data_IF_446742806159
#
_entry.id   IF_446742806159
#
_cell.length_a   1.000
_cell.length_b   1.000
_cell.length_c   1.000
_cell.angle_alpha   90.00
_cell.angle_beta   90.00
_cell.angle_gamma   90.00
#
_symmetry.space_group_name_H-M   'P 1'
#
loop_
_entity.id
_entity.type
_entity.pdbx_description
1 polymer ?
#
# COMPACT_ATOMS: atom_id res chain seq x y z
N UNK A 1 -46.79 -53.86 -12.49
CA UNK A 1 -45.59 -53.53 -12.09
C UNK A 1 -44.94 -52.85 -11.21
N UNK A 2 -44.63 -51.39 -11.65
CA UNK A 2 -43.91 -50.12 -11.80
C UNK A 2 -44.55 -49.59 -9.98
N UNK A 3 -45.75 -49.86 -9.19
CA UNK A 3 -45.95 -49.63 -8.10
C UNK A 3 -45.76 -50.75 -7.31
N UNK A 4 -45.16 -52.12 -7.66
CA UNK A 4 -45.06 -53.35 -6.55
C UNK A 4 -43.44 -53.07 -6.87
N UNK A 5 -42.72 -52.39 -7.59
CA UNK A 5 -41.40 -52.57 -7.91
C UNK A 5 -40.73 -51.22 -6.48
N UNK A 6 -41.83 -49.96 -6.49
CA UNK A 6 -41.65 -48.94 -6.00
C UNK A 6 -41.72 -49.23 -4.20
N UNK A 7 -43.11 -49.94 -4.34
CA UNK A 7 -43.22 -50.28 -2.68
C UNK A 7 -42.01 -51.38 -2.20
N UNK A 8 -41.20 -51.96 -2.96
CA UNK A 8 -40.43 -53.14 -2.96
C UNK A 8 -39.26 -52.54 -2.15
N UNK A 9 -39.06 -51.57 -2.86
CA UNK A 9 -37.37 -50.76 -3.28
C UNK A 9 -37.70 -49.23 -2.57
N UNK A 10 -38.46 -49.20 -2.28
CA UNK A 10 -38.26 -47.63 -1.78
C UNK A 10 -38.41 -47.33 -0.23
N UNK A 11 -37.44 -46.81 0.37
CA UNK A 11 -37.53 -46.71 2.07
C UNK A 11 -38.32 -45.05 2.18
N UNK A 12 -39.81 -45.61 2.33
CA UNK A 12 -40.44 -44.25 2.33
C UNK A 12 -41.93 -44.91 3.23
N UNK A 13 -42.59 -43.59 3.95
CA UNK A 13 -44.17 -43.67 4.34
C UNK A 13 -44.88 -44.02 3.18
N UNK A 14 -45.41 -45.43 3.80
CA UNK A 14 -46.37 -45.52 2.49
C UNK A 14 -47.88 -45.06 2.77
N UNK A 15 -48.53 -44.26 2.02
CA UNK A 15 -49.77 -43.58 2.57
C UNK A 15 -50.82 -45.01 1.50
N UNK A 16 -51.82 -45.43 2.46
CA UNK A 16 -52.91 -46.06 2.15
C UNK A 16 -54.06 -45.43 2.11
N UNK A 17 -54.39 -45.08 0.94
CA UNK A 17 -56.10 -44.31 0.79
C UNK A 17 -56.99 -45.12 0.32
N UNK A 18 -58.02 -44.90 1.37
CA UNK A 18 -59.11 -45.62 1.00
C UNK A 18 -60.87 -44.51 1.26
N UNK A 19 -60.91 -45.08 0.00
CA UNK A 19 -62.44 -44.20 -0.28
C UNK A 19 -63.86 -45.07 0.44
N UNK A 20 -64.41 -44.19 1.39
CA UNK A 20 -65.06 -44.97 1.79
C UNK A 20 -66.60 -44.92 1.71
N UNK A 21 -66.46 -43.60 0.07
CA UNK A 21 -68.68 -43.54 -0.15
C UNK A 21 -68.92 -44.70 -1.71
N UNK A 22 -67.84 -45.63 -1.44
CA UNK A 22 -68.83 -46.38 -2.56
C UNK A 22 -68.60 -46.16 -4.14
N UNK A 23 -68.83 -45.08 -4.45
CA UNK A 23 -68.83 -44.26 -5.55
C UNK A 23 -67.89 -44.05 -6.64
N UNK A 24 -67.24 -45.34 -7.20
CA UNK A 24 -65.73 -45.12 -7.65
C UNK A 24 -65.92 -43.82 -9.45
N UNK A 25 -67.14 -43.12 -9.22
CA UNK A 25 -67.36 -42.40 -10.57
C UNK A 25 -67.03 -40.99 -10.23
N UNK A 26 -66.43 -40.16 -9.35
CA UNK A 26 -66.02 -39.13 -8.37
C UNK A 26 -64.64 -38.63 -8.35
N UNK A 27 -64.28 -38.02 -8.68
CA UNK A 27 -62.86 -37.54 -7.99
C UNK A 27 -62.53 -38.07 -7.05
N UNK A 28 -61.48 -38.40 -6.20
CA UNK A 28 -60.52 -38.31 -4.97
C UNK A 28 -60.36 -36.33 -4.01
N UNK A 29 -60.84 -35.28 -5.43
CA UNK A 29 -60.89 -33.89 -4.53
C UNK A 29 -62.88 -34.12 -3.69
N UNK A 30 -63.51 -34.82 -4.58
CA UNK A 30 -65.01 -34.63 -3.89
C UNK A 30 -65.57 -35.16 -2.31
N UNK A 31 -64.72 -36.55 -2.39
CA UNK A 31 -65.17 -37.89 -1.26
C UNK A 31 -65.59 -37.89 -0.08
N UNK A 32 -64.34 -36.80 0.30
CA UNK A 32 -64.36 -37.09 2.02
C UNK A 32 -65.38 -35.72 2.97
N UNK A 33 -66.04 -35.08 1.88
CA UNK A 33 -67.42 -34.20 2.04
C UNK A 33 -68.39 -34.74 2.28
N UNK A 34 -68.68 -36.19 2.01
CA UNK A 34 -69.82 -36.68 1.14
C UNK A 34 -70.45 -37.79 2.39
N UNK A 35 -68.94 -38.37 3.21
CA UNK A 35 -69.72 -39.21 4.10
C UNK A 35 -68.62 -39.11 5.65
N UNK A 36 -68.92 -38.31 6.26
CA UNK A 36 -68.07 -38.53 7.78
C UNK A 36 -67.38 -39.25 8.34
N UNK A 37 -66.88 -39.91 9.17
CA UNK A 37 -66.63 -40.91 10.21
C UNK A 37 -67.43 -41.52 10.93
N UNK A 38 -68.44 -40.47 11.22
CA UNK A 38 -69.68 -40.68 12.18
C UNK A 38 -70.63 -41.46 11.48
N UNK A 39 -71.14 -40.86 10.40
CA UNK A 39 -72.05 -41.53 9.80
C UNK A 39 -71.55 -42.50 8.88
N UNK A 40 -70.81 -43.36 9.24
CA UNK A 40 -70.18 -44.98 8.83
C UNK A 40 -70.63 -46.26 9.50
N UNK A 41 -71.36 -47.31 8.80
CA UNK A 41 -72.32 -47.74 9.04
C UNK A 41 -71.17 -48.67 10.87
N UNK A 42 -71.54 -49.10 11.60
CA UNK A 42 -71.10 -49.60 12.91
C UNK A 42 -69.91 -50.93 12.10
N UNK A 43 -70.34 -51.88 11.26
CA UNK A 43 -69.75 -53.16 10.42
C UNK A 43 -68.64 -52.17 10.15
N UNK A 44 -68.38 -51.45 9.55
CA UNK A 44 -67.38 -50.94 9.02
C UNK A 44 -66.88 -50.12 9.45
N UNK A 45 -67.51 -48.91 10.78
CA UNK A 45 -66.54 -48.65 11.61
C UNK A 45 -65.57 -49.36 12.53
N UNK A 46 -66.37 -50.87 12.88
CA UNK A 46 -65.00 -51.60 14.11
C UNK A 46 -64.10 -52.09 13.05
N UNK A 47 -64.20 -52.01 11.73
CA UNK A 47 -62.94 -52.96 10.72
C UNK A 47 -61.95 -51.60 10.81
N UNK A 48 -62.23 -50.27 10.86
CA UNK A 48 -61.11 -49.37 10.52
C UNK A 48 -60.70 -48.85 12.22
N UNK A 49 -61.70 -49.48 13.34
CA UNK A 49 -61.12 -49.92 14.71
C UNK A 49 -59.84 -50.86 15.12
N UNK A 50 -60.44 -51.95 14.27
CA UNK A 50 -59.00 -53.24 14.28
C UNK A 50 -57.93 -52.91 13.41
N UNK A 51 -57.72 -51.56 12.49
CA UNK A 51 -56.91 -50.93 11.51
C UNK A 51 -55.98 -50.12 13.11
N UNK A 52 -56.84 -49.03 13.68
CA UNK A 52 -56.30 -48.63 14.36
C UNK A 52 -55.45 -49.47 15.56
N UNK A 53 -56.06 -50.50 15.98
CA UNK A 53 -55.29 -51.20 17.83
C UNK A 53 -54.38 -51.88 16.97
N UNK A 54 -54.04 -52.20 15.77
CA UNK A 54 -52.96 -52.76 15.06
C UNK A 54 -51.39 -51.74 15.01
N UNK A 55 -52.16 -50.66 15.22
CA UNK A 55 -51.00 -49.36 15.37
C UNK A 55 -51.02 -48.37 13.75
N UNK A 56 -52.14 -48.42 13.07
CA UNK A 56 -52.26 -48.24 11.62
C UNK A 56 -53.02 -46.72 11.97
N UNK A 57 -52.46 -45.44 12.19
CA UNK A 57 -53.37 -44.19 12.27
C UNK A 57 -54.30 -44.14 10.96
N UNK A 58 -55.50 -43.78 11.39
CA UNK A 58 -56.51 -43.74 10.22
C UNK A 58 -56.60 -41.83 10.04
N UNK A 59 -56.78 -41.20 9.18
CA UNK A 59 -56.64 -39.60 9.18
C UNK A 59 -57.68 -39.20 8.12
N UNK A 60 -58.99 -38.67 8.63
CA UNK A 60 -59.82 -38.20 7.83
C UNK A 60 -59.29 -37.12 6.53
N UNK A 61 -59.01 -36.93 5.62
CA UNK A 61 -58.62 -35.76 4.52
C UNK A 61 -59.37 -35.62 3.54
N UNK A 62 -59.65 -34.17 2.98
CA UNK A 62 -60.78 -33.60 2.13
C UNK A 62 -59.52 -32.95 1.83
N UNK A 63 -59.98 -33.05 -0.01
CA UNK A 63 -59.23 -32.34 -0.98
C UNK A 63 -59.55 -30.51 -1.68
N UNK A 64 -61.10 -30.71 -1.25
CA UNK A 64 -61.87 -29.97 -1.82
C UNK A 64 -62.30 -28.79 -0.26
N UNK A 65 -62.30 -28.70 1.18
CA UNK A 65 -62.41 -28.35 1.94
C UNK A 65 -60.36 -28.21 2.52
N UNK A 66 -59.51 -28.92 1.66
CA UNK A 66 -58.27 -28.88 2.34
C UNK A 66 -58.06 -29.01 3.97
N UNK A 67 -59.22 -29.99 4.59
CA UNK A 67 -59.09 -29.84 6.03
C UNK A 67 -57.95 -31.36 6.10
N UNK A 68 -57.32 -31.50 6.86
CA UNK A 68 -56.45 -32.60 7.35
C UNK A 68 -55.19 -32.95 6.48
N UNK A 69 -55.02 -32.74 5.10
CA UNK A 69 -53.81 -32.53 3.87
C UNK A 69 -52.85 -32.32 4.79
N UNK A 70 -52.27 -30.91 5.42
CA UNK A 70 -51.23 -30.84 5.92
C UNK A 70 -50.98 -31.72 7.33
N UNK A 71 -52.19 -32.04 7.94
CA UNK A 71 -52.44 -32.63 9.13
C UNK A 71 -51.42 -34.49 8.89
N UNK A 72 -52.25 -34.97 7.60
CA UNK A 72 -51.32 -36.19 7.23
C UNK A 72 -50.06 -36.14 7.07
N UNK A 73 -49.62 -35.24 6.38
CA UNK A 73 -48.33 -34.97 5.78
C UNK A 73 -47.95 -34.76 7.23
N UNK A 74 -47.84 -33.95 7.96
CA UNK A 74 -46.91 -33.92 9.21
C UNK A 74 -47.09 -35.12 10.11
N UNK A 75 -48.10 -35.68 10.15
CA UNK A 75 -48.31 -37.34 10.62
C UNK A 75 -47.33 -38.45 10.16
N UNK A 76 -47.65 -38.64 8.74
CA UNK A 76 -46.37 -39.12 7.82
C UNK A 76 -44.97 -39.00 7.63
N UNK A 77 -44.67 -37.70 7.47
CA UNK A 77 -43.06 -37.05 8.08
C UNK A 77 -42.98 -37.63 9.34
N UNK A 78 -43.29 -37.11 10.54
CA UNK A 78 -43.20 -37.71 11.88
C UNK A 78 -42.59 -38.82 12.21
N UNK A 79 -43.98 -39.58 11.84
CA UNK A 79 -43.32 -41.65 11.44
C UNK A 79 -42.30 -41.82 10.65
N UNK A 80 -41.99 -41.14 9.80
CA UNK A 80 -40.79 -41.57 9.13
C UNK A 80 -40.02 -41.28 9.57
N UNK A 81 -39.83 -39.75 10.47
CA UNK A 81 -38.20 -39.86 10.84
C UNK A 81 -37.67 -40.05 12.01
N UNK A 82 -39.18 -40.43 13.10
CA UNK A 82 -38.77 -41.08 14.14
C UNK A 82 -38.14 -42.69 13.78
N UNK A 83 -38.90 -43.44 12.52
CA UNK A 83 -37.82 -44.76 12.32
C UNK A 83 -36.56 -44.11 12.03
N UNK A 84 -36.45 -43.47 10.94
CA UNK A 84 -35.71 -42.86 10.45
C UNK A 84 -34.27 -42.63 11.66
N UNK A 85 -34.58 -41.81 12.49
CA UNK A 85 -34.04 -41.38 13.52
C UNK A 85 -33.22 -42.54 14.42
N UNK A 86 -34.40 -43.29 14.72
CA UNK A 86 -33.99 -44.62 15.30
C UNK A 86 -32.94 -45.53 14.34
N UNK A 87 -33.19 -45.51 13.74
CA UNK A 87 -31.81 -46.81 12.36
C UNK A 87 -30.82 -45.72 12.36
N UNK A 88 -30.91 -44.34 12.41
CA UNK A 88 -29.67 -43.59 12.03
C UNK A 88 -28.79 -43.31 13.98
N UNK A 89 -29.09 -43.80 15.27
CA UNK A 89 -28.83 -43.82 16.44
C UNK A 89 -28.28 -45.00 16.28
N UNK A 90 -28.92 -46.79 15.70
CA UNK A 90 -28.35 -47.52 16.00
C UNK A 90 -27.37 -47.56 14.68
N UNK A 91 -27.13 -46.63 14.23
CA UNK A 91 -25.93 -46.80 13.32
C UNK A 91 -24.85 -45.71 14.05
N UNK A 92 -23.62 -46.78 14.17
CA UNK A 92 -22.80 -45.87 15.46
C UNK A 92 -21.95 -44.72 14.65
N UNK A 93 -22.51 -43.89 13.64
CA UNK A 93 -22.39 -42.92 12.58
C UNK A 93 -22.91 -41.31 13.34
N UNK A 94 -23.86 -41.87 13.86
CA UNK A 94 -24.41 -40.86 15.00
C UNK A 94 -24.16 -40.60 15.87
N UNK A 95 -23.32 -41.62 16.65
CA UNK A 95 -22.11 -42.07 17.88
C UNK A 95 -21.22 -41.36 17.79
N UNK A 96 -20.23 -41.11 16.77
CA UNK A 96 -19.04 -40.63 16.85
C UNK A 96 -19.10 -38.85 16.62
N UNK A 97 -19.12 -38.51 18.02
CA UNK A 97 -18.61 -37.34 18.59
C UNK A 97 -17.92 -35.98 17.30
N UNK A 98 -17.11 -36.72 16.55
CA UNK A 98 -16.66 -35.60 15.79
C UNK A 98 -17.93 -34.95 14.47
N UNK A 99 -19.01 -35.78 14.26
CA UNK A 99 -19.97 -35.01 12.93
C UNK A 99 -21.33 -34.31 13.70
N UNK A 100 -21.74 -34.93 14.48
CA UNK A 100 -23.63 -34.36 14.51
C UNK A 100 -23.64 -33.56 15.82
N UNK A 101 -22.92 -34.90 16.96
CA UNK A 101 -23.23 -34.32 18.07
C UNK A 101 -23.10 -33.25 18.63
N UNK A 102 -21.16 -32.23 17.83
CA UNK A 102 -21.45 -30.71 18.43
C UNK A 102 -22.34 -30.14 18.06
N UNK A 103 -23.14 -30.36 16.97
CA UNK A 103 -24.50 -29.25 16.44
C UNK A 103 -25.59 -29.57 17.48
N UNK A 104 -25.91 -30.42 17.96
CA UNK A 104 -27.13 -30.73 18.30
C UNK A 104 -26.74 -30.74 19.96
N UNK A 105 -25.59 -30.22 20.81
CA UNK A 105 -25.47 -29.84 21.85
C UNK A 105 -25.39 -28.37 22.11
N UNK A 106 -26.17 -28.17 22.59
CA UNK A 106 -26.78 -26.42 23.01
C UNK A 106 -26.05 -26.43 24.50
N UNK A 107 -24.86 -25.35 24.41
CA UNK A 107 -24.16 -25.11 25.54
C UNK A 107 -25.05 -24.28 26.68
N UNK A 108 -25.37 -24.38 27.73
CA UNK A 108 -25.79 -23.43 28.92
C UNK A 108 -24.70 -22.94 29.12
N UNK A 109 -24.38 -21.91 29.28
CA UNK A 109 -23.75 -20.66 30.30
C UNK A 109 -23.67 -20.39 31.60
N UNK A 110 -22.36 -21.38 32.46
CA UNK A 110 -22.48 -21.51 34.17
C UNK A 110 -22.69 -19.85 34.56
N UNK A 111 -22.87 -19.48 35.18
CA UNK A 111 -23.15 -18.35 35.89
C UNK A 111 -21.42 -17.71 36.60
N UNK A 112 -21.16 -17.26 35.80
CA UNK A 112 -19.33 -16.82 36.88
C UNK A 112 -19.59 -15.45 37.67
N UNK A 113 -20.36 -14.46 37.25
CA UNK A 113 -20.11 -13.22 37.61
C UNK A 113 -21.53 -12.98 38.37
N UNK A 114 -22.43 -12.31 39.23
CA UNK A 114 -23.57 -11.60 39.75
C UNK A 114 -23.84 -10.27 38.82
N UNK A 115 -23.59 -10.09 37.19
CA UNK A 115 -23.56 -9.32 36.41
C UNK A 115 -24.45 -9.38 35.16
N UNK A 116 -25.66 -8.92 35.68
CA UNK A 116 -26.40 -9.11 34.40
C UNK A 116 -26.35 -8.56 32.94
N UNK A 117 -26.01 -9.19 32.52
CA UNK A 117 -25.56 -8.74 30.84
C UNK A 117 -26.95 -9.31 29.88
N UNK A 118 -27.53 -8.04 30.22
CA UNK A 118 -29.20 -8.13 29.68
C UNK A 118 -29.28 -7.73 27.69
N UNK A 119 -29.92 -8.22 26.92
CA UNK A 119 -29.96 -7.47 25.71
C UNK A 119 -30.11 -5.89 25.82
N UNK A 120 -29.32 -5.34 24.70
CA UNK A 120 -29.94 -4.11 24.67
C UNK A 120 -30.63 -3.64 23.42
N UNK A 121 -31.79 -3.67 23.55
CA UNK A 121 -33.00 -3.29 22.08
C UNK A 121 -33.07 -1.97 22.67
N UNK A 122 -32.78 -1.01 21.33
CA UNK A 122 -33.51 0.43 21.25
C UNK A 122 -35.27 0.70 21.13
N UNK A 123 -35.54 1.41 21.61
CA UNK A 123 -37.20 2.10 21.80
C UNK A 123 -37.31 1.77 20.52
N UNK A 124 -37.26 2.34 19.57
CA UNK A 124 -37.63 2.61 18.42
C UNK A 124 -37.94 1.44 17.42
N UNK A 125 -36.74 0.36 17.81
CA UNK A 125 -37.07 -0.93 17.10
C UNK A 125 -37.95 -1.62 17.78
N UNK A 126 -38.21 -1.63 19.31
CA UNK A 126 -39.72 -2.35 19.71
C UNK A 126 -40.43 -1.70 19.41
N UNK A 127 -40.62 -0.67 19.24
CA UNK A 127 -42.17 0.05 18.75
C UNK A 127 -42.58 -0.44 17.27
N UNK A 128 -41.49 -0.62 16.53
CA UNK A 128 -41.56 -1.28 15.09
C UNK A 128 -41.84 -2.77 15.15
N UNK A 129 -41.53 -3.43 16.13
CA UNK A 129 -41.35 -4.66 16.22
C UNK A 129 -42.93 -5.19 16.68
N UNK A 130 -43.37 -4.65 17.90
CA UNK A 130 -45.06 -4.01 17.86
C UNK A 130 -46.05 -3.91 17.35
N UNK A 131 -45.59 -3.02 16.24
CA UNK A 131 -46.80 -2.56 15.24
C UNK A 131 -46.90 -3.49 13.84
N UNK A 132 -45.25 -4.62 13.59
CA UNK A 132 -45.52 -5.44 12.96
C UNK A 132 -46.40 -6.93 13.55
N UNK A 133 -46.61 -6.76 14.79
CA UNK A 133 -47.41 -7.71 15.91
C UNK A 133 -49.00 -7.16 15.76
N UNK A 134 -49.44 -6.45 15.61
CA UNK A 134 -50.91 -5.81 14.86
C UNK A 134 -51.83 -6.42 13.91
N UNK A 135 -50.41 -7.04 12.82
CA UNK A 135 -51.05 -6.70 11.23
C UNK A 135 -51.73 -5.30 11.03
N UNK A 136 -51.31 -4.12 11.44
CA UNK A 136 -51.79 -3.30 11.14
C UNK A 136 -50.73 -2.74 9.66
N UNK A 137 -51.03 -2.71 8.51
CA UNK A 137 -50.21 -2.98 7.40
C UNK A 137 -49.46 -0.94 7.12
N UNK A 138 -48.08 -1.14 7.26
CA UNK A 138 -47.41 -0.14 7.16
C UNK A 138 -47.79 0.25 5.76
N UNK A 139 -48.44 1.47 5.55
CA UNK A 139 -48.80 2.35 4.40
C UNK A 139 -47.32 2.97 4.13
N UNK A 140 -47.33 3.03 2.95
CA UNK A 140 -45.60 3.60 2.51
C UNK A 140 -45.92 4.83 2.36
N UNK A 141 -46.56 5.82 2.65
CA UNK A 141 -47.10 7.19 2.60
C UNK A 141 -45.60 8.04 2.21
N UNK A 142 -46.29 9.19 1.70
CA UNK A 142 -44.57 10.05 0.98
C UNK A 142 -44.16 10.25 2.22
N UNK A 143 -43.95 10.32 3.47
CA UNK A 143 -43.37 10.47 4.40
C UNK A 143 -42.44 9.11 5.04
N UNK A 144 -42.73 8.07 3.91
CA UNK A 144 -42.09 7.02 4.32
C UNK A 144 -40.78 7.15 3.90
N UNK A 145 -39.25 7.02 4.81
CA UNK A 145 -38.00 7.13 4.03
C UNK A 145 -37.62 6.33 3.07
N UNK A 146 -37.44 7.35 1.56
CA UNK A 146 -37.06 6.54 0.38
C UNK A 146 -35.58 6.12 0.71
N UNK A 147 -35.30 4.83 -0.08
CA UNK A 147 -34.40 4.11 -0.35
C UNK A 147 -33.61 4.36 -1.09
N UNK A 148 -32.07 4.74 -0.59
CA UNK A 148 -31.07 5.35 -1.81
C UNK A 148 -31.36 4.50 -2.86
N UNK A 149 -31.79 3.21 -3.31
CA UNK A 149 -31.93 2.17 -4.27
C UNK A 149 -32.61 2.94 -5.09
N UNK A 150 -34.16 3.75 -4.48
CA UNK A 150 -35.01 4.17 -5.49
C UNK A 150 -35.02 5.65 -5.94
N UNK A 151 -33.81 6.12 -5.25
CA UNK A 151 -33.11 7.60 -5.97
C UNK A 151 -32.23 7.40 -7.01
N UNK A 152 -31.75 6.33 -6.93
CA UNK A 152 -30.57 6.09 -7.78
C UNK A 152 -31.24 5.45 -9.17
N UNK A 153 -32.83 4.84 -9.10
CA UNK A 153 -33.44 4.29 -10.01
C UNK A 153 -34.12 5.61 -10.68
N UNK A 154 -34.18 6.87 -10.04
CA UNK A 154 -35.62 7.87 -10.57
C UNK A 154 -34.52 8.65 -11.50
N UNK A 155 -32.88 9.05 -10.67
CA UNK A 155 -31.82 9.46 -11.25
C UNK A 155 -30.47 9.10 -12.20
N UNK A 156 -30.74 7.58 -12.08
CA UNK A 156 -30.10 6.56 -13.15
C UNK A 156 -29.10 7.59 -13.32
N UNK A 157 -28.26 8.04 -14.56
CA UNK A 157 -27.34 8.35 -14.67
C UNK A 157 -26.54 9.56 -14.06
N UNK A 158 -27.41 10.54 -13.50
CA UNK A 158 -27.18 11.62 -12.55
C UNK A 158 -26.97 11.82 -11.39
N UNK A 159 -27.54 10.28 -10.75
CA UNK A 159 -27.25 10.09 -9.68
C UNK A 159 -25.82 10.02 -9.00
N UNK A 160 -25.33 10.79 -8.19
CA UNK A 160 -23.97 10.99 -7.51
C UNK A 160 -24.07 10.13 -5.69
N UNK A 161 -23.83 9.29 -5.24
CA UNK A 161 -23.60 9.14 -3.85
C UNK A 161 -22.72 9.57 -3.14
N UNK A 162 -24.09 10.91 -2.66
CA UNK A 162 -23.22 12.17 -1.62
C UNK A 162 -22.99 11.56 -0.26
N UNK A 163 -21.76 11.14 0.19
CA UNK A 163 -21.46 10.93 1.61
C UNK A 163 -21.44 11.74 2.65
N UNK A 164 -21.91 12.85 2.76
CA UNK A 164 -21.79 13.73 2.98
C UNK A 164 -23.16 14.39 3.66
N UNK A 165 -23.99 13.84 3.46
CA UNK A 165 -25.78 13.82 2.83
C UNK A 165 -26.49 13.82 4.30
N UNK A 166 -26.19 12.26 4.93
CA UNK A 166 -26.32 11.99 6.02
C UNK A 166 -25.65 12.28 7.61
N UNK A 167 -24.54 13.06 7.23
CA UNK A 167 -23.82 13.82 8.43
C UNK A 167 -24.25 14.80 9.85
N UNK A 168 -24.38 14.54 10.87
CA UNK A 168 -25.15 15.09 11.78
C UNK A 168 -24.07 15.91 12.47
N UNK A 169 -23.96 17.17 11.84
CA UNK A 169 -23.08 18.37 12.54
C UNK A 169 -23.97 19.20 13.42
N UNK A 170 -23.03 19.99 13.97
CA UNK A 170 -23.76 20.74 15.18
C UNK A 170 -24.70 22.18 14.23
N UNK A 171 -23.69 22.65 13.18
CA UNK A 171 -24.11 23.49 12.13
C UNK A 171 -24.53 22.55 10.72
N UNK A 172 -25.35 22.77 10.59
CA UNK A 172 -26.13 21.76 9.16
C UNK A 172 -25.48 22.53 7.91
N UNK A 173 -25.13 23.66 7.79
CA UNK A 173 -24.63 24.65 6.62
C UNK A 173 -22.69 24.27 6.72
N UNK A 174 -21.81 23.67 7.25
CA UNK A 174 -20.95 23.22 6.80
C UNK A 174 -20.48 21.97 6.58
N UNK A 175 -21.75 21.34 6.53
CA UNK A 175 -21.98 19.79 5.71
C UNK A 175 -21.38 19.75 4.87
N UNK A 176 -20.84 20.65 3.90
CA UNK A 176 -20.36 20.65 2.40
C UNK A 176 -18.96 21.18 2.60
N UNK A 177 -18.53 21.95 3.42
CA UNK A 177 -17.43 22.22 3.68
C UNK A 177 -16.02 21.63 3.40
N UNK A 178 -15.39 21.87 2.86
CA UNK A 178 -14.19 21.06 2.11
C UNK A 178 -12.70 21.44 3.39
N UNK A 179 -12.51 20.34 3.83
CA UNK A 179 -11.93 20.03 5.23
C UNK A 179 -10.36 19.88 4.30
N UNK A 180 -9.40 21.15 4.76
CA UNK A 180 -8.09 20.95 4.27
C UNK A 180 -6.99 19.98 4.71
N UNK A 181 -6.39 19.08 3.70
CA UNK A 181 -6.29 17.89 4.36
C UNK A 181 -4.74 18.26 4.52
N UNK A 182 -3.76 19.04 3.56
CA UNK A 182 -2.20 19.56 3.68
C UNK A 182 -1.89 20.52 4.07
N UNK A 183 -0.96 21.53 4.73
CA UNK A 183 -0.44 22.03 4.54
C UNK A 183 1.24 22.24 5.27
N UNK A 184 1.75 22.82 3.67
CA UNK A 184 3.07 23.12 3.68
C UNK A 184 3.83 21.50 4.26
N UNK A 185 3.20 20.67 3.73
CA UNK A 185 4.20 19.31 3.94
C UNK A 185 3.83 18.52 5.46
N UNK A 186 2.81 19.16 5.95
CA UNK A 186 2.45 18.84 7.56
C UNK A 186 0.72 18.33 7.29
N UNK A 187 0.34 17.13 7.86
CA UNK A 187 -1.08 17.07 7.67
C UNK A 187 -1.59 17.99 9.03
N UNK A 188 -3.35 18.42 8.45
CA UNK A 188 -3.93 19.28 9.62
C UNK A 188 -4.39 18.11 10.38
N UNK A 189 -4.92 17.03 10.39
CA UNK A 189 -5.47 16.27 11.13
C UNK A 189 -4.39 15.74 12.58
N UNK A 190 -3.20 15.78 12.18
CA UNK A 190 -2.15 15.58 13.51
C UNK A 190 -2.59 16.74 14.33
N UNK A 191 -3.30 18.26 13.72
CA UNK A 191 -2.87 19.49 15.07
C UNK A 191 -4.26 19.61 15.52
N UNK A 192 -5.59 18.88 15.15
CA UNK A 192 -6.98 18.72 15.36
C UNK A 192 -6.72 18.34 16.36
N UNK A 193 -6.73 19.51 17.93
CA UNK A 193 -7.22 18.96 19.24
C UNK A 193 -8.36 20.02 19.77
N UNK A 194 -9.20 19.90 20.68
CA UNK A 194 -9.96 20.92 21.21
C UNK A 194 -9.12 21.61 21.82
N UNK A 195 -8.03 21.67 22.63
CA UNK A 195 -7.30 22.79 23.20
C UNK A 195 -6.55 23.36 22.76
N UNK A 196 -6.44 23.15 21.67
CA UNK A 196 -4.86 23.95 20.70
C UNK A 196 -4.74 25.53 21.16
N UNK A 197 -6.03 26.07 21.20
CA UNK A 197 -5.56 27.86 21.43
C UNK A 197 -4.80 27.56 22.89
N UNK A 198 -4.94 27.10 23.90
CA UNK A 198 -4.74 26.85 24.86
C UNK A 198 -2.97 26.55 24.91
N UNK A 199 -2.69 25.44 24.02
CA UNK A 199 -1.54 25.21 24.02
C UNK A 199 -0.66 26.04 22.99
N UNK A 200 -1.46 26.81 22.25
CA UNK A 200 -0.53 28.02 21.54
C UNK A 200 -0.29 28.81 22.62
N UNK A 201 -1.04 29.54 23.41
CA UNK A 201 -0.46 30.25 24.01
C UNK A 201 -0.04 30.51 25.42
N UNK A 202 0.60 29.03 25.61
CA UNK A 202 1.70 28.91 26.07
C UNK A 202 2.83 28.39 26.04
N UNK A 203 2.76 28.39 24.29
CA UNK A 203 3.98 28.29 23.53
C UNK A 203 4.59 29.38 23.39
N UNK A 204 3.47 30.93 23.07
CA UNK A 204 4.29 32.20 22.70
C UNK A 204 4.59 33.00 24.26
N UNK A 205 3.94 32.40 25.19
CA UNK A 205 4.37 32.75 26.35
C UNK A 205 5.90 32.56 26.78
N UNK A 206 6.03 31.19 26.31
CA UNK A 206 7.30 30.72 26.06
C UNK A 206 8.70 31.28 25.26
N UNK A 207 7.94 31.27 24.26
CA UNK A 207 8.77 32.03 23.19
C UNK A 207 9.20 33.83 24.07
N UNK A 208 8.28 34.44 24.33
CA UNK A 208 8.44 36.04 24.99
C UNK A 208 9.01 35.65 25.68
N UNK A 209 9.31 34.56 26.60
CA UNK A 209 10.49 34.64 28.04
C UNK A 209 11.92 34.38 26.94
N UNK A 210 11.93 33.42 26.36
CA UNK A 210 13.32 33.16 25.90
C UNK A 210 13.80 34.08 24.53
N UNK A 211 13.18 35.25 24.04
CA UNK A 211 13.41 36.39 23.07
C UNK A 211 13.71 37.60 24.46
N UNK A 212 13.15 37.91 25.97
CA UNK A 212 13.60 38.45 26.93
C UNK A 212 14.84 38.03 27.46
N UNK A 213 15.30 36.65 26.90
CA UNK A 213 16.30 36.17 27.84
C UNK A 213 17.30 36.30 26.59
N UNK A 214 17.24 36.99 25.21
CA UNK A 214 18.14 37.43 23.81
C UNK A 214 18.60 35.80 23.50
N UNK A 215 18.00 34.65 23.44
CA UNK A 215 18.33 33.74 23.23
C UNK A 215 18.31 33.66 21.62
N UNK A 216 17.63 34.89 20.56
CA UNK A 216 17.66 34.76 19.07
C UNK A 216 18.33 36.33 18.38
N UNK A 217 19.33 36.84 19.56
CA UNK A 217 20.46 38.26 19.70
C UNK A 217 20.88 37.49 18.29
N UNK A 218 21.45 37.97 17.02
CA UNK A 218 22.42 37.92 16.43
C UNK A 218 23.87 38.46 16.62
N UNK A 219 23.60 39.54 17.15
CA UNK A 219 24.48 40.09 18.16
C UNK A 219 25.40 39.49 19.19
N UNK A 220 25.02 38.59 19.61
CA UNK A 220 25.88 37.97 20.86
C UNK A 220 27.31 37.33 20.45
N UNK A 221 27.76 37.26 19.46
CA UNK A 221 29.27 36.57 18.64
C UNK A 221 29.69 38.25 17.41
N UNK A 222 29.63 39.27 18.30
CA UNK A 222 30.48 40.24 17.66
C UNK A 222 31.95 40.01 17.86
N UNK A 223 32.67 39.60 16.93
CA UNK A 223 34.23 39.30 16.39
C UNK A 223 34.93 40.60 16.94
N UNK A 224 35.51 40.87 17.79
CA UNK A 224 36.03 41.56 18.10
C UNK A 224 36.86 42.44 16.94
N UNK A 225 37.41 43.23 16.75
CA UNK A 225 38.75 44.10 15.91
C UNK A 225 39.56 43.18 15.38
N UNK A 226 40.32 42.59 16.49
CA UNK A 226 41.24 42.06 16.57
C UNK A 226 41.00 40.37 15.90
N UNK A 227 39.52 39.59 15.65
CA UNK A 227 39.14 38.31 15.48
C UNK A 227 39.06 38.71 13.75
N UNK A 228 39.16 39.76 13.33
CA UNK A 228 38.49 40.03 11.61
C UNK A 228 39.28 40.37 11.21
N UNK A 229 40.80 41.05 12.08
CA UNK A 229 41.95 41.30 10.97
C UNK A 229 42.49 39.98 11.18
N UNK A 230 43.00 38.52 12.08
CA UNK A 230 43.40 37.56 12.10
C UNK A 230 42.30 36.77 11.26
N UNK A 231 41.41 36.82 10.58
CA UNK A 231 40.30 35.87 9.81
C UNK A 231 40.88 36.68 8.29
N UNK A 232 41.13 37.81 8.07
CA UNK A 232 41.36 38.46 6.67
C UNK A 232 42.84 38.08 6.18
N UNK A 233 43.65 38.55 7.28
CA UNK A 233 45.25 37.73 7.18
C UNK A 233 44.69 35.90 6.63
N UNK A 234 44.46 35.07 7.73
CA UNK A 234 44.26 33.68 7.18
C UNK A 234 43.78 33.71 5.93
N UNK A 235 42.39 34.18 5.25
CA UNK A 235 42.30 34.41 4.22
C UNK A 235 43.61 34.77 2.91
N UNK A 236 43.97 36.07 3.54
CA UNK A 236 45.24 36.20 2.59
C UNK A 236 46.09 35.14 2.46
N UNK A 237 46.34 34.91 3.51
CA UNK A 237 47.37 33.47 3.53
C UNK A 237 47.21 32.43 2.64
N UNK A 238 46.23 31.88 3.01
CA UNK A 238 45.17 30.47 1.97
C UNK A 238 45.38 31.26 0.42
N UNK A 239 45.17 32.04 -0.08
CA UNK A 239 45.16 32.90 -1.41
C UNK A 239 46.43 32.69 -1.62
N UNK A 240 47.22 33.19 -1.23
CA UNK A 240 48.36 32.93 -1.57
C UNK A 240 49.27 31.51 -1.49
N UNK A 241 48.83 30.45 -0.58
CA UNK A 241 49.49 29.35 -0.42
C UNK A 241 48.66 28.49 -1.67
N UNK A 242 47.13 28.64 -2.26
CA UNK A 242 46.61 28.33 -3.38
C UNK A 242 47.07 28.42 -4.64
N UNK A 243 47.93 29.96 -4.62
CA UNK A 243 48.31 30.55 -5.75
C UNK A 243 49.21 29.65 -5.91
N UNK A 244 50.56 29.61 -4.72
CA UNK A 244 51.98 28.75 -5.06
C UNK A 244 51.38 27.71 -5.24
N UNK A 245 50.52 26.61 -4.85
CA UNK A 245 49.98 25.07 -4.98
C UNK A 245 49.70 24.87 -6.28
N UNK A 246 49.16 26.03 -6.98
CA UNK A 246 48.43 26.33 -8.53
C UNK A 246 49.88 26.57 -9.72
N UNK A 247 50.74 27.24 -9.26
CA UNK A 247 51.61 27.31 -9.73
C UNK A 247 52.81 26.55 -9.51
N UNK A 248 52.98 25.59 -8.84
CA UNK A 248 53.57 24.56 -8.42
C UNK A 248 53.51 23.53 -9.41
N UNK A 249 51.70 23.14 -9.46
CA UNK A 249 51.04 21.95 -10.28
C UNK A 249 51.44 22.30 -11.93
N UNK A 250 51.22 23.66 -12.12
CA UNK A 250 51.51 24.54 -13.51
C UNK A 250 52.88 23.97 -14.03
N UNK A 251 53.89 24.12 -13.19
CA UNK A 251 55.22 23.78 -13.39
C UNK A 251 55.64 22.32 -13.78
N UNK A 252 54.98 21.54 -13.05
CA UNK A 252 55.26 20.21 -12.83
C UNK A 252 54.53 19.64 -13.88
N UNK A 253 53.05 20.30 -14.33
CA UNK A 253 52.74 19.59 -15.49
C UNK A 253 54.04 19.92 -16.72
N UNK A 254 54.72 20.76 -16.28
CA UNK A 254 54.90 21.76 -17.72
C UNK A 254 56.64 20.52 -17.90
N UNK A 255 57.24 20.53 -16.80
CA UNK A 255 58.32 19.90 -16.14
C UNK A 255 58.00 18.07 -16.72
N UNK A 256 59.12 17.45 -17.78
CA UNK A 256 59.47 16.44 -17.47
C UNK A 256 60.61 16.08 -16.48
N UNK A 257 61.29 14.93 -16.71
CA UNK A 257 62.11 14.41 -16.00
C UNK A 257 62.61 15.50 -15.36
N UNK A 258 62.87 15.81 -14.26
CA UNK A 258 63.48 16.96 -13.51
C UNK A 258 64.38 16.98 -14.12
N UNK A 259 64.79 18.36 -15.10
CA UNK A 259 65.99 19.11 -15.17
C UNK A 259 66.19 19.98 -14.01
N UNK A 260 68.04 19.59 -13.86
CA UNK A 260 68.83 20.51 -13.12
C UNK A 260 68.63 21.95 -13.36
N UNK A 261 68.39 23.15 -12.14
CA UNK A 261 68.15 24.05 -12.33
C UNK A 261 69.44 25.31 -12.76
N UNK A 262 70.26 24.18 -13.44
CA UNK A 262 71.38 25.11 -14.16
C UNK A 262 70.89 25.02 -15.97
N UNK A 263 70.12 23.90 -16.41
CA UNK A 263 70.11 23.55 -17.75
C UNK A 263 68.68 23.62 -18.27
N UNK A 264 67.39 24.75 -17.91
CA UNK A 264 66.29 24.55 -18.80
C UNK A 264 65.77 26.25 -18.57
N UNK A 265 65.94 26.94 -19.86
CA UNK A 265 65.21 28.04 -20.60
C UNK A 265 65.57 29.46 -20.04
N UNK A 266 66.51 29.99 -21.31
CA UNK A 266 66.20 31.50 -21.56
C UNK A 266 65.32 31.89 -21.47
N UNK A 267 65.00 32.20 -20.35
CA UNK A 267 64.29 33.48 -19.86
C UNK A 267 63.07 34.11 -18.37
N UNK A 268 63.06 33.02 -17.33
CA UNK A 268 62.80 33.80 -16.28
C UNK A 268 63.51 33.67 -15.03
N UNK A 269 64.52 34.05 -15.18
CA UNK A 269 65.81 34.72 -14.55
C UNK A 269 66.16 36.22 -14.77
N UNK A 270 65.02 37.22 -15.24
CA UNK A 270 65.59 38.68 -15.33
C UNK A 270 65.75 39.00 -13.72
N UNK A 271 67.21 40.24 -13.94
CA UNK A 271 66.99 40.98 -12.58
C UNK A 271 66.02 41.68 -12.37
N UNK A 272 65.08 42.12 -13.52
CA UNK A 272 63.41 42.73 -12.92
C UNK A 272 62.63 41.88 -12.08
N UNK A 273 62.56 40.68 -12.54
CA UNK A 273 61.51 39.64 -12.23
C UNK A 273 61.78 39.15 -10.18
N UNK A 274 63.81 39.26 -10.19
CA UNK A 274 64.16 39.17 -9.15
C UNK A 274 63.85 40.23 -8.14
N UNK A 275 64.52 41.53 -8.94
CA UNK A 275 64.33 43.23 -8.28
C UNK A 275 62.85 43.25 -7.46
N UNK A 276 61.47 42.84 -8.91
CA UNK A 276 60.05 42.84 -8.53
C UNK A 276 59.74 41.60 -6.69
N UNK A 277 60.10 40.63 -7.33
CA UNK A 277 59.64 39.55 -6.23
C UNK A 277 60.65 39.91 -4.63
N UNK A 278 61.45 40.08 -4.81
CA UNK A 278 62.08 40.59 -3.29
C UNK A 278 61.36 42.29 -2.83
N UNK A 279 60.91 42.96 -3.60
CA UNK A 279 60.22 44.36 -3.26
C UNK A 279 58.94 43.68 -2.97
N UNK A 280 58.21 42.98 -3.43
CA UNK A 280 56.95 42.21 -2.59
C UNK A 280 57.03 41.94 -1.49
N UNK A 281 58.45 41.42 -1.43
CA UNK A 281 58.58 40.70 0.47
C UNK A 281 59.23 41.97 1.30
N UNK A 282 59.09 42.75 0.45
CA UNK A 282 59.65 44.38 1.58
C UNK A 282 61.22 44.64 1.40
N UNK A 283 62.16 43.95 0.60
CA UNK A 283 63.06 44.41 0.59
C UNK A 283 63.86 44.76 -0.74
N UNK A 284 64.29 45.82 -0.85
CA UNK A 284 64.68 46.99 -1.72
C UNK A 284 66.39 46.36 -2.03
N UNK A 285 66.61 45.94 -3.57
CA UNK A 285 67.47 45.41 -3.86
C UNK A 285 68.15 46.43 -5.21
N UNK A 286 68.77 46.97 -4.96
CA UNK A 286 69.49 47.76 -5.79
C UNK A 286 70.68 46.97 -7.36
N UNK A 287 69.86 46.42 -8.22
CA UNK A 287 69.87 45.75 -9.22
C UNK A 287 71.14 46.18 -9.93
N UNK A 288 71.40 47.24 -10.12
CA UNK A 288 72.76 48.56 -10.43
C UNK A 288 74.25 47.95 -9.63
N UNK A 289 73.76 47.39 -8.79
CA UNK A 289 75.59 47.15 -7.99
C UNK A 289 76.00 45.89 -7.82
N UNK A 290 75.28 45.42 -8.46
CA UNK A 290 75.28 44.02 -8.97
C UNK A 290 76.42 43.38 -9.82
N UNK A 291 77.68 44.01 -9.85
CA UNK A 291 79.16 43.76 -10.65
C UNK A 291 79.18 42.50 -11.66
N UNK A 292 78.82 41.26 -10.86
CA UNK A 292 79.49 39.65 -11.29
C UNK A 292 78.61 39.06 -11.65
N UNK A 293 77.22 39.74 -12.38
CA UNK A 293 76.59 39.42 -13.03
C UNK A 293 76.54 39.66 -14.36
N UNK A 294 77.13 41.11 -15.21
CA UNK A 294 76.99 41.46 -16.08
C UNK A 294 78.21 41.22 -17.21
N UNK A 295 79.40 40.38 -16.81
CA UNK A 295 80.60 40.20 -17.56
C UNK A 295 79.66 38.83 -18.03
N UNK A 296 79.06 37.95 -17.88
CA UNK A 296 78.18 37.01 -18.82
C UNK A 296 77.53 37.25 -19.68
N UNK A 297 76.61 38.27 -19.69
CA UNK A 297 75.72 38.50 -20.68
C UNK A 297 76.37 38.39 -22.01
N UNK A 298 77.93 39.01 -22.48
CA UNK A 298 78.49 39.33 -23.79
C UNK A 298 78.67 38.04 -24.35
N UNK A 299 78.12 36.96 -24.74
CA UNK A 299 78.39 35.75 -25.69
C UNK A 299 78.32 36.17 -27.19
N UNK A 300 78.89 36.02 -27.90
CA UNK A 300 78.92 36.79 -29.31
C UNK A 300 77.86 35.50 -30.39
N UNK A 301 77.42 36.07 -31.06
CA UNK A 301 76.17 35.05 -31.77
C UNK A 301 76.39 34.03 -32.49
N UNK A 302 76.37 32.72 -31.99
CA UNK A 302 76.79 31.36 -32.64
C UNK A 302 75.34 31.51 -33.85
N UNK A 303 76.10 31.26 -34.73
CA UNK A 303 75.01 30.82 -36.37
C UNK A 303 73.57 30.57 -35.49
N UNK A 304 72.21 30.77 -36.31
CA UNK A 304 70.79 29.96 -36.05
C UNK A 304 71.03 28.42 -36.66
N UNK A 305 70.85 27.00 -35.37
CA UNK A 305 70.69 26.17 -35.85
C UNK A 305 69.69 26.15 -36.94
N UNK A 306 69.21 25.75 -37.95
CA UNK A 306 68.11 25.33 -38.79
C UNK A 306 67.71 23.64 -38.09
N UNK A 307 66.27 23.86 -37.80
CA UNK A 307 65.42 23.33 -37.42
C UNK A 307 65.16 21.95 -38.16
N UNK A 308 66.20 21.04 -38.49
CA UNK A 308 65.84 19.58 -39.06
C UNK A 308 64.92 19.21 -38.11
N UNK A 309 63.92 18.74 -38.16
CA UNK A 309 62.73 18.22 -37.51
C UNK A 309 63.29 17.06 -36.81
N UNK A 310 62.17 16.62 -36.17
CA UNK A 310 62.36 15.26 -35.11
C UNK A 310 62.82 14.40 -35.85
N UNK A 311 64.30 13.74 -35.54
CA UNK A 311 64.71 12.46 -36.14
C UNK A 311 63.27 11.49 -36.20
N UNK A 312 63.20 10.74 -37.41
CA UNK A 312 62.59 9.46 -37.18
C UNK A 312 63.44 8.64 -36.98
N UNK A 313 63.65 8.36 -35.68
CA UNK A 313 63.50 7.18 -34.99
C UNK A 313 61.84 6.47 -35.11
N UNK A 314 62.09 5.37 -35.49
CA UNK A 314 60.63 5.06 -36.25
C UNK A 314 59.88 3.93 -34.79
N UNK A 315 59.15 5.39 -34.46
CA UNK A 315 57.92 4.44 -33.71
C UNK A 315 57.20 3.81 -34.90
N UNK A 316 56.84 2.89 -34.52
CA UNK A 316 56.30 1.65 -35.49
C UNK A 316 54.92 2.58 -36.09
N UNK A 317 54.58 2.02 -37.20
CA UNK A 317 53.56 2.94 -37.95
C UNK A 317 52.08 2.24 -37.50
N UNK A 318 51.84 2.69 -36.82
CA UNK A 318 50.59 2.51 -35.73
C UNK A 318 49.30 2.18 -37.16
N UNK A 319 48.09 1.86 -37.27
CA UNK A 319 47.47 1.66 -38.27
C UNK A 319 46.59 2.77 -37.58
N UNK A 320 46.09 4.19 -38.10
CA UNK A 320 44.83 4.90 -37.70
C UNK A 320 44.04 4.14 -37.02
N UNK A 321 43.24 4.89 -35.78
CA UNK A 321 42.58 4.61 -35.12
C UNK A 321 41.29 3.81 -35.46
N UNK A 322 40.59 2.99 -35.27
CA UNK A 322 39.15 2.74 -36.00
C UNK A 322 38.40 3.31 -36.06
N UNK A 323 37.37 4.58 -34.76
CA UNK A 323 36.87 5.64 -35.14
C UNK A 323 37.66 6.49 -36.27
N UNK A 324 38.71 6.88 -36.96
CA UNK A 324 39.30 7.71 -37.78
C UNK A 324 39.18 7.16 -39.07
N UNK A 325 39.35 5.64 -39.15
CA UNK A 325 39.08 4.86 -40.32
C UNK A 325 37.52 5.02 -41.11
N UNK A 326 36.41 4.97 -40.33
CA UNK A 326 35.19 5.20 -40.34
C UNK A 326 34.86 6.22 -41.06
N UNK A 327 35.15 7.43 -40.42
CA UNK A 327 34.99 8.90 -40.82
C UNK A 327 36.15 9.20 -40.88
N UNK A 328 36.92 9.92 -41.78
CA UNK A 328 38.01 10.50 -42.53
C UNK A 328 37.86 12.07 -42.00
N UNK A 329 36.95 12.40 -42.24
CA UNK A 329 36.17 14.29 -42.07
C UNK A 329 36.37 14.39 -40.63
N UNK A 330 37.06 14.94 -40.27
CA UNK A 330 37.59 15.74 -38.66
C UNK A 330 36.50 16.32 -38.43
N UNK A 331 35.42 17.11 -39.29
CA UNK A 331 34.03 17.44 -38.89
C UNK A 331 32.63 16.70 -38.35
N UNK A 332 32.84 15.74 -39.43
CA UNK A 332 31.40 14.61 -39.15
C UNK A 332 32.32 14.02 -37.67
N UNK A 333 33.26 13.55 -38.07
CA UNK A 333 34.14 12.66 -36.37
C UNK A 333 33.74 13.65 -35.08
N UNK A 334 34.00 14.54 -35.04
CA UNK A 334 33.19 15.97 -33.76
C UNK A 334 32.36 15.53 -34.24
N UNK A 335 31.08 15.47 -34.64
CA UNK A 335 30.13 15.56 -34.66
C UNK A 335 29.70 14.17 -34.00
N UNK A 336 30.13 13.12 -34.57
CA UNK A 336 29.75 11.55 -34.40
C UNK A 336 30.19 11.60 -32.65
N UNK A 337 31.11 11.67 -32.38
CA UNK A 337 31.47 11.94 -31.08
C UNK A 337 30.37 12.64 -30.01
N UNK A 338 29.97 13.90 -30.65
CA UNK A 338 28.92 14.31 -29.71
C UNK A 338 27.49 13.76 -29.38
N UNK A 339 27.11 13.18 -30.52
CA UNK A 339 26.07 11.86 -30.59
C UNK A 339 26.30 10.90 -29.98
N UNK A 340 27.69 10.35 -29.56
CA UNK A 340 27.50 9.44 -28.88
C UNK A 340 27.91 9.68 -27.57
N UNK A 341 28.10 11.25 -27.24
CA UNK A 341 28.19 11.77 -25.67
C UNK A 341 26.40 11.67 -25.46
N UNK A 342 25.78 12.17 -26.81
CA UNK A 342 24.42 12.43 -25.78
C UNK A 342 23.54 10.91 -25.99
N UNK A 343 23.80 9.95 -26.64
CA UNK A 343 23.82 8.31 -26.74
C UNK A 343 24.04 7.61 -25.44
N UNK A 344 24.37 8.23 -24.77
CA UNK A 344 25.47 7.73 -23.30
C UNK A 344 24.48 8.73 -21.98
N UNK A 345 23.98 9.30 -22.04
CA UNK A 345 23.26 10.07 -21.31
C UNK A 345 22.41 9.50 -20.79
N UNK A 346 21.51 8.32 -20.94
CA UNK A 346 20.69 7.50 -20.20
C UNK A 346 21.19 6.68 -19.23
N UNK A 347 22.49 6.18 -19.48
CA UNK A 347 23.35 5.26 -19.02
C UNK A 347 23.88 5.95 -17.73
N UNK A 348 24.20 7.33 -17.69
CA UNK A 348 24.83 8.23 -16.66
C UNK A 348 24.00 8.40 -15.58
N UNK A 349 22.72 8.91 -16.06
CA UNK A 349 22.12 9.15 -15.73
C UNK A 349 21.13 8.02 -14.07
N UNK A 350 21.16 6.61 -15.20
CA UNK A 350 21.28 5.45 -14.58
C UNK A 350 22.00 5.46 -13.37
N UNK A 351 23.25 5.51 -13.40
CA UNK A 351 24.65 5.31 -13.06
C UNK A 351 25.26 4.52 -12.85
N UNK A 352 24.61 3.72 -14.12
CA UNK A 352 25.30 2.30 -15.22
C UNK A 352 27.11 2.52 -15.07
N UNK A 353 27.75 1.65 -15.18
CA UNK A 353 29.20 1.64 -14.83
C UNK A 353 29.86 1.84 -16.29
N UNK A 354 28.75 1.22 -17.70
CA UNK A 354 28.80 1.46 -18.87
C UNK A 354 27.64 0.76 -19.90
N UNK A 355 28.21 0.91 -21.12
CA UNK A 355 27.13 0.26 -21.85
C UNK A 355 26.72 -1.51 -22.17
N UNK A 356 27.57 -2.11 -21.32
CA UNK A 356 28.17 -3.55 -20.93
C UNK A 356 27.02 -3.81 -19.23
N UNK A 357 27.18 -2.90 -19.26
CA UNK A 357 26.04 -2.88 -17.49
C UNK A 357 24.76 -2.79 -17.64
N UNK A 358 23.96 -4.29 -18.37
CA UNK A 358 23.12 -4.63 -18.08
C UNK A 358 22.34 -5.40 -16.62
N UNK A 359 23.04 -5.32 -15.72
CA UNK A 359 22.84 -6.53 -14.40
C UNK A 359 21.25 -6.22 -13.53
N UNK A 360 20.15 -6.50 -13.93
CA UNK A 360 19.06 -6.35 -13.07
C UNK A 360 19.38 -6.75 -11.73
N UNK A 361 19.01 -5.80 -10.37
CA UNK A 361 18.58 -6.23 -9.51
C UNK A 361 17.64 -6.87 -9.32
N UNK A 362 17.80 -7.83 -8.02
CA UNK A 362 16.65 -8.19 -7.12
C UNK A 362 16.26 -7.47 -6.11
N UNK A 363 15.22 -6.29 -6.36
CA UNK A 363 14.37 -5.40 -5.31
C UNK A 363 13.93 -5.60 -4.51
N UNK A 364 13.24 -6.84 -4.60
CA UNK A 364 12.43 -7.46 -3.98
C UNK A 364 13.09 -9.15 -3.62
N UNK A 365 13.83 -9.73 -2.94
CA UNK A 365 14.20 -10.77 -2.83
C UNK A 365 13.35 -11.90 -2.10
N UNK A 366 12.76 -12.72 -2.08
CA UNK A 366 11.91 -14.10 -1.92
C UNK A 366 13.01 -13.81 -0.19
N UNK A 367 13.62 -14.57 -0.03
CA UNK A 367 13.99 -14.62 1.83
C UNK A 367 13.47 -13.72 2.31
N UNK A 368 13.43 -12.54 2.05
CA UNK A 368 13.12 -11.08 2.72
C UNK A 368 11.60 -10.67 2.99
N UNK A 369 10.71 -11.13 1.82
CA UNK A 369 9.12 -11.06 1.87
C UNK A 369 8.57 -12.43 1.34
N UNK A 370 9.07 -13.36 2.13
CA UNK A 370 8.35 -14.69 2.30
C UNK A 370 8.42 -15.61 3.42
N UNK A 371 7.64 -15.84 3.73
CA UNK A 371 7.50 -16.81 5.20
C UNK A 371 7.61 -16.08 6.36
N UNK A 372 7.28 -16.68 7.34
CA UNK A 372 6.96 -16.36 8.71
C UNK A 372 8.18 -16.73 9.57
N UNK A 373 8.51 -16.21 10.33
CA UNK A 373 9.57 -16.82 11.73
C UNK A 373 8.91 -17.98 12.68
N UNK A 374 9.20 -19.33 12.24
CA UNK A 374 8.74 -20.02 13.27
C UNK A 374 9.57 -20.02 14.82
N UNK A 375 8.76 -20.62 15.58
CA UNK A 375 9.56 -21.23 16.75
C UNK A 375 10.67 -22.14 16.42
N UNK A 376 11.94 -21.67 16.72
CA UNK A 376 13.12 -22.57 16.51
C UNK A 376 14.14 -21.74 15.72
N UNK A 377 15.20 -22.61 14.65
CA UNK A 377 15.73 -22.08 13.45
C UNK A 377 15.29 -20.96 12.90
N UNK A 378 15.80 -20.04 12.88
CA UNK A 378 16.05 -19.08 11.81
C UNK A 378 16.73 -18.43 10.48
N UNK A 379 16.32 -18.03 9.60
CA UNK A 379 16.87 -17.84 8.24
C UNK A 379 17.83 -17.16 7.94
N UNK A 380 17.87 -15.95 9.17
CA UNK A 380 18.93 -15.27 9.24
C UNK A 380 19.52 -14.93 10.76
N UNK A 381 21.25 -14.71 10.67
CA UNK A 381 21.62 -14.84 12.53
C UNK A 381 21.36 -13.68 12.92
#
# INVERSE_FOLDING_TARGET
MQAVTALAHLKAAILFVMDISEQCDRTIEEQVDIVRRADIPSEKGALLEKLEKEGVPVVEMSTVTQEGVISLRDKACDALLAQRVETKLQSKKASVEDTVLNRIFVAYPTPRDDKVRAPYIPEPVKQRKQRMQTDEPIERDENTRRLERELELELEDDYILDLKKHYMLKNPEEKYDVIPEIWEGHNLADFVDVEIQKKLADLLAEEELREKAGEYDPDLDSDDEETKEKLELAKQIREKEKLLTLENQINKKKAGNHVSRLNVRKRERSMSRLEEQMEELGVQIDTKRMKNLQGQAQKPQLGKKIKVGRSPSLSASRPPPRDELGIPDKTKRMKAEKLRAKALQHLKREARKGEADRHVYDLKPKHLFSGKRKMGKTDRR
#
